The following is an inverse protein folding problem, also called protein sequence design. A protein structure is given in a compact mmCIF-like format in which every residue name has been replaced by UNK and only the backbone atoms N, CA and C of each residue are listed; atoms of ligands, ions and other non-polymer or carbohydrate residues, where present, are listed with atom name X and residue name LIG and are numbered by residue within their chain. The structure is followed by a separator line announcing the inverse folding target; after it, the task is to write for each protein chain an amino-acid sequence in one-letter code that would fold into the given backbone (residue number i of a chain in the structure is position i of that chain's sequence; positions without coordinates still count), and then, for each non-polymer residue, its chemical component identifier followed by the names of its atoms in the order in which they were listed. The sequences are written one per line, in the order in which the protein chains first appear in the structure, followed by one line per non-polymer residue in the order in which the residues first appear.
data_IF_807595428522
#
_entry.id   IF_807595428522
#
_cell.length_a   1.000
_cell.length_b   1.000
_cell.length_c   1.000
_cell.angle_alpha   90.00
_cell.angle_beta   90.00
_cell.angle_gamma   90.00
#
_symmetry.space_group_name_H-M   'P 1'
#
loop_
_entity.id
_entity.type
_entity.pdbx_description
1 polymer ?
#
# COMPACT_ATOMS: atom_id res chain seq x y z
N UNK A 1 30.59 36.21 10.90
CA UNK A 1 29.89 35.44 9.56
C UNK A 1 30.66 34.39 9.27
N UNK A 2 30.25 32.87 9.30
CA UNK A 2 31.84 32.09 8.38
C UNK A 2 31.31 32.07 7.38
N UNK A 3 31.91 31.17 6.10
CA UNK A 3 31.77 30.63 4.62
C UNK A 3 30.67 29.72 4.94
N UNK A 4 30.26 29.39 6.01
CA UNK A 4 29.27 27.89 6.14
C UNK A 4 27.95 29.18 5.89
N UNK A 5 28.03 30.04 7.07
CA UNK A 5 26.50 30.69 6.64
C UNK A 5 26.45 31.63 5.93
N UNK A 6 27.20 32.31 4.86
CA UNK A 6 26.94 32.34 3.67
C UNK A 6 26.70 31.82 2.81
N UNK A 7 27.17 30.54 2.43
CA UNK A 7 27.00 29.78 1.90
C UNK A 7 25.07 28.56 2.04
N UNK A 8 24.94 29.11 3.38
CA UNK A 8 23.75 28.57 4.00
C UNK A 8 22.73 29.66 3.05
N UNK A 9 22.56 30.94 3.37
CA UNK A 9 22.09 32.15 2.89
C UNK A 9 22.18 32.11 1.54
N UNK A 10 22.72 31.93 0.79
CA UNK A 10 22.64 31.83 -1.23
C UNK A 10 21.86 30.40 -1.36
N UNK A 11 21.74 28.85 -0.54
CA UNK A 11 20.63 28.17 -0.75
C UNK A 11 19.70 28.72 -0.42
N UNK A 12 18.65 29.13 -0.23
CA UNK A 12 17.44 29.61 0.28
C UNK A 12 17.01 30.47 -1.12
N UNK A 13 17.79 30.75 -2.00
CA UNK A 13 17.48 31.54 -3.06
C UNK A 13 16.86 30.76 -4.45
N UNK A 14 17.17 29.64 -4.18
CA UNK A 14 17.66 28.13 -4.92
C UNK A 14 16.60 27.64 -5.54
N UNK A 15 15.68 27.72 -4.70
CA UNK A 15 14.43 26.76 -4.66
C UNK A 15 13.65 27.69 -5.64
N UNK A 16 13.70 28.70 -5.24
CA UNK A 16 12.55 29.95 -5.58
C UNK A 16 13.21 29.86 -6.98
N UNK A 17 14.58 29.76 -8.00
CA UNK A 17 14.51 30.40 -8.84
C UNK A 17 14.15 29.21 -9.71
N UNK A 18 13.78 27.86 -9.18
CA UNK A 18 13.28 26.81 -10.26
C UNK A 18 11.63 26.70 -9.85
N UNK A 19 10.98 27.80 -9.40
CA UNK A 19 9.66 28.18 -8.90
C UNK A 19 9.33 27.03 -7.96
N UNK A 20 9.73 26.22 -7.27
CA UNK A 20 9.40 25.38 -6.38
C UNK A 20 9.39 25.89 -5.04
N UNK A 21 8.58 26.19 -4.20
CA UNK A 21 8.06 26.02 -2.59
C UNK A 21 8.64 25.02 -2.13
N UNK A 22 8.36 23.75 -2.37
CA UNK A 22 8.95 22.79 -1.70
C UNK A 22 9.85 22.24 -2.69
N UNK A 23 10.71 20.85 -1.92
CA UNK A 23 10.78 19.98 -3.00
C UNK A 23 10.04 18.99 -3.30
N UNK A 24 9.50 18.47 -4.31
CA UNK A 24 8.10 18.07 -4.69
C UNK A 24 8.80 16.21 -4.45
N UNK A 25 10.26 15.70 -4.14
CA UNK A 25 10.72 14.33 -4.62
C UNK A 25 10.97 14.49 -2.64
N UNK A 26 10.71 12.84 -2.48
CA UNK A 26 11.02 12.06 -1.43
C UNK A 26 12.01 10.87 -1.78
N UNK A 27 12.26 10.27 -0.97
CA UNK A 27 13.20 8.83 -0.94
C UNK A 27 12.16 7.87 -1.04
N UNK A 28 10.75 8.07 -0.10
CA UNK A 28 9.62 6.97 -0.27
C UNK A 28 8.68 7.41 -1.15
N UNK A 29 8.25 6.47 -2.57
CA UNK A 29 6.87 6.40 -2.67
C UNK A 29 5.83 6.89 -1.53
N UNK A 30 5.95 5.57 -0.38
CA UNK A 30 4.89 6.15 0.68
C UNK A 30 4.62 7.15 1.35
N UNK A 31 5.67 8.21 1.40
CA UNK A 31 5.63 9.45 1.46
C UNK A 31 5.38 10.34 0.64
N UNK A 32 4.73 10.33 -0.39
CA UNK A 32 4.42 10.83 -1.39
C UNK A 32 3.03 11.18 -1.37
N UNK A 33 1.99 9.87 -1.08
CA UNK A 33 0.72 9.79 -1.09
C UNK A 33 -0.16 11.20 -1.29
N UNK A 34 0.05 12.09 -0.33
CA UNK A 34 -0.98 13.53 -0.38
C UNK A 34 -0.28 13.73 -1.69
N UNK A 35 0.78 13.83 -2.22
CA UNK A 35 1.11 15.11 -3.63
C UNK A 35 1.90 13.62 -4.99
N UNK A 36 1.26 12.37 -4.97
CA UNK A 36 1.61 11.55 -5.70
C UNK A 36 1.20 11.59 -7.48
N UNK A 37 0.12 12.36 -7.73
CA UNK A 37 -0.50 12.77 -9.01
C UNK A 37 0.23 13.85 -9.26
N UNK A 38 1.12 14.76 -8.78
CA UNK A 38 1.45 15.64 -9.37
C UNK A 38 2.97 15.17 -9.97
N UNK A 39 3.55 14.41 -9.09
CA UNK A 39 4.87 14.23 -9.31
C UNK A 39 5.32 12.55 -10.05
N UNK A 40 3.97 11.72 -9.97
CA UNK A 40 4.16 10.68 -11.19
C UNK A 40 4.12 10.78 -12.42
N UNK A 41 5.31 10.62 -12.93
CA UNK A 41 5.52 10.75 -14.34
C UNK A 41 5.73 9.79 -15.70
N UNK A 42 5.16 9.44 -16.67
CA UNK A 42 5.38 8.77 -17.85
C UNK A 42 4.17 7.32 -17.70
N UNK A 43 5.05 6.22 -17.77
CA UNK A 43 4.33 4.87 -17.78
C UNK A 43 2.98 4.81 -18.33
N UNK A 44 2.68 5.74 -19.01
CA UNK A 44 1.07 5.58 -19.62
C UNK A 44 1.01 3.96 -20.43
N UNK A 45 2.34 3.59 -20.77
CA UNK A 45 1.58 2.27 -21.37
C UNK A 45 1.44 1.01 -20.81
N UNK A 46 2.24 0.87 -19.18
CA UNK A 46 2.47 -0.10 -18.01
C UNK A 46 0.63 0.36 -18.01
N UNK A 47 0.58 1.77 -17.07
CA UNK A 47 -1.42 2.03 -17.01
C UNK A 47 -2.19 1.52 -17.68
N UNK A 48 -1.98 1.62 -19.06
CA UNK A 48 -3.06 1.25 -19.73
C UNK A 48 -3.26 -0.67 -19.97
N UNK A 49 -2.34 -0.98 -19.89
CA UNK A 49 -2.10 -2.25 -19.81
C UNK A 49 -3.04 -3.01 -18.47
N UNK A 50 -2.62 -2.41 -17.14
CA UNK A 50 -3.29 -2.80 -16.11
C UNK A 50 -4.43 -2.16 -15.62
N UNK A 51 -4.80 -1.50 -16.22
CA UNK A 51 -6.20 -0.82 -15.98
C UNK A 51 -7.13 -1.29 -17.31
N UNK A 52 -6.57 -2.31 -18.11
CA UNK A 52 -7.30 -3.22 -18.54
C UNK A 52 -7.66 -4.19 -18.06
N UNK A 53 -6.57 -4.52 -18.06
CA UNK A 53 -6.73 -6.33 -16.70
C UNK A 53 -8.13 -5.94 -15.71
N UNK A 54 -7.43 -4.90 -14.85
CA UNK A 54 -8.42 -4.21 -13.82
C UNK A 54 -9.79 -4.03 -14.16
N UNK A 55 -10.36 -3.89 -15.86
CA UNK A 55 -12.03 -3.52 -15.74
C UNK A 55 -12.15 -5.13 -16.34
N UNK A 56 -11.48 -6.17 -16.15
CA UNK A 56 -12.16 -7.13 -16.71
C UNK A 56 -12.78 -7.94 -15.71
N UNK A 57 -13.83 -8.86 -15.71
CA UNK A 57 -14.50 -9.61 -14.78
C UNK A 57 -13.98 -10.28 -13.77
N UNK A 58 -12.82 -11.09 -14.90
CA UNK A 58 -12.10 -11.96 -13.86
C UNK A 58 -11.15 -11.69 -12.87
N UNK A 59 -10.96 -12.38 -11.94
CA UNK A 59 -10.01 -11.74 -10.83
C UNK A 59 -8.55 -11.74 -11.15
N UNK A 60 -7.74 -11.58 -11.46
CA UNK A 60 -6.11 -11.29 -11.81
C UNK A 60 -5.30 -11.16 -10.59
N UNK A 61 -3.84 -11.75 -10.63
CA UNK A 61 -2.93 -12.02 -9.84
C UNK A 61 -2.10 -10.88 -11.25
N UNK A 62 -1.89 -9.70 -10.64
CA UNK A 62 -0.44 -9.02 -11.13
C UNK A 62 0.51 -9.08 -10.62
N UNK A 63 1.40 -9.16 -11.22
CA UNK A 63 2.85 -9.44 -11.15
C UNK A 63 3.52 -7.68 -11.49
N UNK A 64 3.86 -6.85 -10.81
CA UNK A 64 4.66 -5.74 -10.78
C UNK A 64 6.16 -5.70 -11.17
N UNK A 65 7.05 -6.11 -12.19
CA UNK A 65 8.00 -6.35 -12.23
C UNK A 65 9.07 -5.19 -12.61
N UNK A 66 10.22 -5.34 -12.01
CA UNK A 66 11.53 -4.40 -12.11
C UNK A 66 12.46 -4.18 -11.08
N UNK A 67 13.67 -3.68 -11.77
CA UNK A 67 14.50 -3.49 -10.68
C UNK A 67 14.05 -2.69 -9.43
N UNK A 68 15.34 -2.46 -8.29
CA UNK A 68 14.44 -2.02 -7.27
C UNK A 68 14.99 -0.16 -7.70
N UNK A 69 14.01 0.54 -6.80
CA UNK A 69 14.28 2.42 -7.26
C UNK A 69 13.40 2.48 -8.58
N UNK A 70 12.85 1.44 -9.16
CA UNK A 70 12.34 1.96 -10.55
C UNK A 70 10.89 2.56 -10.49
N UNK A 71 10.42 2.92 -9.27
CA UNK A 71 9.35 3.41 -8.75
C UNK A 71 7.93 2.22 -9.04
N UNK A 72 8.63 0.99 -8.75
CA UNK A 72 7.59 -0.15 -8.90
C UNK A 72 5.81 0.11 -7.92
N UNK A 73 6.36 0.84 -6.27
CA UNK A 73 5.66 1.40 -5.58
C UNK A 73 4.79 2.66 -5.91
N UNK A 74 5.24 3.73 -6.55
CA UNK A 74 4.68 4.64 -6.57
C UNK A 74 3.60 4.41 -7.83
N UNK A 75 4.27 3.15 -8.22
CA UNK A 75 3.28 2.70 -9.98
C UNK A 75 1.88 2.37 -9.21
N UNK A 76 1.77 1.04 -8.18
CA UNK A 76 0.99 0.57 -7.47
C UNK A 76 0.45 1.68 -7.11
N UNK A 77 0.85 2.77 -5.69
CA UNK A 77 -0.20 3.54 -5.35
C UNK A 77 -1.06 4.41 -6.11
N UNK A 78 -0.48 5.01 -7.56
CA UNK A 78 -1.16 5.65 -8.31
C UNK A 78 -2.42 5.06 -9.56
N UNK A 79 -2.25 3.44 -9.16
CA UNK A 79 -2.78 2.46 -10.20
C UNK A 79 -4.78 2.39 -8.97
N UNK A 80 -4.15 2.15 -7.72
CA UNK A 80 -5.12 1.99 -6.38
C UNK A 80 -5.98 3.56 -6.36
N UNK A 81 -4.73 4.48 -6.30
CA UNK A 81 -5.52 5.85 -6.18
C UNK A 81 -6.12 6.30 -7.26
N UNK A 82 -6.23 5.90 -8.82
CA UNK A 82 -7.37 5.98 -9.67
C UNK A 82 -8.42 4.90 -9.47
N UNK A 83 -7.99 3.63 -9.09
CA UNK A 83 -9.36 2.94 -8.74
C UNK A 83 -10.29 3.75 -7.47
N UNK A 84 -9.47 3.76 -6.60
CA UNK A 84 -11.00 4.38 -5.44
C UNK A 84 -11.27 5.70 -6.24
N UNK A 85 -10.84 6.46 -6.67
CA UNK A 85 -11.70 7.71 -7.23
C UNK A 85 -12.48 7.69 -8.55
N UNK A 86 -11.88 6.38 -9.16
CA UNK A 86 -13.33 6.25 -10.29
C UNK A 86 -14.08 4.85 -10.12
N UNK A 87 -13.62 4.37 -9.45
CA UNK A 87 -14.96 2.52 -9.28
C UNK A 87 -14.98 2.46 -7.45
N UNK A 88 -16.22 3.40 -7.38
CA UNK A 88 -16.95 3.48 -6.00
C UNK A 88 -17.27 2.16 -5.31
N UNK A 89 -17.41 1.20 -6.18
CA UNK A 89 -17.82 -0.24 -5.62
C UNK A 89 -16.36 -1.27 -5.05
N UNK A 90 -15.47 -0.40 -5.72
CA UNK A 90 -13.85 -1.36 -5.44
C UNK A 90 -13.09 -1.04 -4.10
N UNK A 91 -13.17 -1.77 -3.16
CA UNK A 91 -12.23 -1.56 -2.17
C UNK A 91 -10.65 -1.63 -2.85
N UNK A 92 -9.66 -0.46 -2.60
CA UNK A 92 -8.90 -0.69 -3.15
C UNK A 92 -7.66 -0.63 -2.21
N UNK A 93 -6.83 -1.68 -1.63
CA UNK A 93 -6.04 -1.54 -0.01
C UNK A 93 -4.46 -1.89 -0.88
N UNK A 94 -3.59 -1.48 0.15
CA UNK A 94 -2.39 -1.46 -0.03
C UNK A 94 -1.74 -2.12 1.56
N UNK A 95 -0.78 -2.83 0.86
CA UNK A 95 0.60 -2.93 2.13
C UNK A 95 1.92 -3.34 1.96
N UNK A 96 2.80 -2.87 2.46
CA UNK A 96 4.37 -3.05 2.33
C UNK A 96 4.49 -4.18 2.90
N UNK A 97 5.35 -5.32 2.86
CA UNK A 97 5.28 -6.91 3.42
C UNK A 97 6.24 -6.21 5.25
N UNK A 98 4.91 -6.49 6.25
CA UNK A 98 5.63 -5.76 7.20
C UNK A 98 6.82 -6.39 8.11
N UNK A 99 7.42 -7.90 8.10
CA UNK A 99 8.36 -8.36 8.68
C UNK A 99 8.91 -9.14 7.73
N UNK A 100 10.21 -9.70 7.90
CA UNK A 100 10.16 -11.01 7.84
C UNK A 100 10.03 -12.51 8.10
N UNK A 101 9.34 -12.36 9.05
CA UNK A 101 8.01 -13.42 9.30
C UNK A 101 7.07 -13.41 9.17
N UNK A 102 6.05 -12.66 8.41
CA UNK A 102 4.83 -12.31 7.80
C UNK A 102 4.67 -13.16 6.86
N UNK A 103 3.51 -13.99 6.39
CA UNK A 103 3.30 -14.05 5.65
C UNK A 103 2.36 -13.23 5.21
N UNK A 104 1.97 -14.27 3.39
CA UNK A 104 1.09 -13.36 2.70
C UNK A 104 -0.43 -13.09 3.09
N UNK A 105 -0.88 -13.82 3.61
CA UNK A 105 -2.57 -14.10 3.99
C UNK A 105 -2.52 -13.42 5.39
N UNK A 106 -1.58 -13.10 6.29
CA UNK A 106 -1.30 -11.99 7.14
C UNK A 106 -1.33 -10.79 6.96
N UNK A 107 -0.38 -10.49 5.44
CA UNK A 107 0.07 -9.38 4.77
C UNK A 107 -1.59 -8.45 4.89
N UNK A 108 -1.77 -9.56 3.38
CA UNK A 108 -3.49 -9.51 3.12
C UNK A 108 -4.32 -9.35 4.17
N UNK A 109 -4.70 -9.99 5.36
CA UNK A 109 -5.97 -9.47 6.21
C UNK A 109 -5.36 -8.46 7.16
N UNK A 110 -4.08 -7.92 7.18
CA UNK A 110 -3.87 -6.47 7.91
C UNK A 110 -4.47 -5.48 6.67
N UNK A 111 -4.25 -5.55 5.64
CA UNK A 111 -4.60 -4.22 4.61
C UNK A 111 -5.77 -4.43 3.94
N UNK A 112 -6.98 -5.86 4.45
CA UNK A 112 -7.92 -5.50 4.30
C UNK A 112 -8.63 -4.83 5.50
N UNK A 113 -8.45 -5.10 6.90
CA UNK A 113 -8.80 -4.94 8.07
C UNK A 113 -8.16 -3.38 8.23
N UNK A 114 -7.28 -3.56 8.24
CA UNK A 114 -7.06 -1.45 8.02
C UNK A 114 -8.35 -0.87 7.00
N UNK A 115 -8.23 -1.49 5.87
CA UNK A 115 -9.57 -0.58 5.08
C UNK A 115 -10.70 -0.99 5.07
N UNK A 116 -11.31 -1.42 6.52
CA UNK A 116 -12.74 -1.21 7.14
C UNK A 116 -12.88 -1.18 8.44
N UNK A 117 -12.31 0.42 8.76
CA UNK A 117 -12.72 0.61 9.75
C UNK A 117 -13.80 0.93 10.74
N UNK A 118 -15.08 0.64 10.11
CA UNK A 118 -16.23 0.32 10.74
C UNK A 118 -16.70 -0.91 10.54
N UNK A 119 -15.67 -1.55 10.66
CA UNK A 119 -16.17 -3.21 11.14
C UNK A 119 -15.41 -3.57 11.87
N UNK A 120 -16.26 -4.30 13.00
CA UNK A 120 -15.79 -4.37 14.31
C UNK A 120 -15.42 -5.90 14.32
N UNK A 121 -15.27 -6.80 13.68
CA UNK A 121 -14.47 -7.82 13.03
C UNK A 121 -12.81 -7.60 13.05
N UNK A 122 -13.03 -6.88 11.51
CA UNK A 122 -11.93 -5.84 11.06
C UNK A 122 -10.73 -5.57 12.07
N UNK A 123 -11.69 -4.70 13.06
CA UNK A 123 -10.62 -4.23 13.88
C UNK A 123 -10.54 -5.06 15.29
N UNK A 124 -11.12 -5.89 15.59
CA UNK A 124 -10.54 -7.14 16.30
C UNK A 124 -9.49 -7.96 15.99
N UNK A 125 -9.54 -8.16 14.85
CA UNK A 125 -8.20 -8.92 14.66
C UNK A 125 -6.77 -8.13 14.46
N UNK A 126 -7.34 -6.44 14.05
CA UNK A 126 -5.94 -6.22 14.25
C UNK A 126 -5.39 -5.72 15.53
N UNK A 127 -6.51 -5.56 16.62
CA UNK A 127 -5.76 -5.65 18.09
C UNK A 127 -5.74 -6.97 18.58
N UNK A 128 -5.69 -8.08 17.86
CA UNK A 128 -5.60 -9.29 18.39
C UNK A 128 -4.00 -9.98 17.95
N UNK A 129 -3.69 -9.29 16.64
CA UNK A 129 -2.40 -8.91 16.09
C UNK A 129 -1.66 -8.08 16.78
N UNK A 130 -2.13 -7.51 17.74
CA UNK A 130 -1.21 -6.12 18.13
C UNK A 130 -1.16 -4.77 17.87
N UNK A 131 -1.71 -4.87 16.55
CA UNK A 131 -1.79 -3.76 15.53
C UNK A 131 -2.76 -2.68 16.64
N UNK A 132 -1.95 -1.93 16.03
CA UNK A 132 -3.42 -0.09 16.51
C UNK A 132 -4.77 -0.20 15.10
N UNK A 133 -5.47 0.05 16.05
CA UNK A 133 -6.72 0.76 14.91
C UNK A 133 -6.39 1.93 14.50
N UNK A 134 -7.37 2.05 13.20
CA UNK A 134 -7.21 3.54 12.78
C UNK A 134 -8.07 4.69 13.90
N UNK A 135 -9.10 3.80 14.32
CA UNK A 135 -9.72 4.55 15.25
C UNK A 135 -9.47 5.00 16.50
N UNK A 136 -8.51 4.34 17.06
CA UNK A 136 -7.55 4.66 18.18
C UNK A 136 -6.42 5.76 17.91
N UNK A 137 -6.04 5.91 16.47
CA UNK A 137 -5.52 7.20 16.04
C UNK A 137 -5.97 8.61 15.56
N UNK A 138 -7.30 8.05 15.51
CA UNK A 138 -8.16 9.37 15.17
C UNK A 138 -8.20 10.34 16.15
N UNK A 139 -8.29 9.75 17.89
CA UNK A 139 -8.47 10.30 18.46
C UNK A 139 -7.15 11.50 18.96
N UNK A 140 -6.13 11.16 18.39
CA UNK A 140 -5.01 12.29 18.49
C UNK A 140 -5.36 13.20 17.20
N UNK A 141 -5.42 13.06 16.19
CA UNK A 141 -5.12 13.63 15.11
C UNK A 141 -6.51 14.51 14.88
N UNK A 142 -7.17 15.34 15.53
CA UNK A 142 -8.37 15.54 14.87
C UNK A 142 -8.22 17.33 14.70
N UNK A 143 -7.12 17.19 13.57
CA UNK A 143 -6.72 18.57 12.62
C UNK A 143 -6.95 18.13 10.80
N UNK A 144 -7.54 18.57 10.40
CA UNK A 144 -6.96 17.59 8.40
C UNK A 144 -8.41 16.83 7.89
N UNK A 145 -9.20 17.49 7.59
CA UNK A 145 -10.29 16.88 6.92
C UNK A 145 -9.88 16.45 5.21
N UNK A 146 -10.80 15.34 4.95
CA UNK A 146 -11.37 15.09 3.79
C UNK A 146 -10.63 13.85 2.99
N UNK A 147 -9.84 12.96 3.73
CA UNK A 147 -9.40 11.42 3.06
C UNK A 147 -9.30 10.38 4.40
N UNK A 148 -10.44 10.05 5.13
CA UNK A 148 -10.73 9.49 6.28
C UNK A 148 -10.37 8.04 6.38
N UNK A 149 -10.27 7.42 5.16
CA UNK A 149 -9.64 6.09 4.52
C UNK A 149 -8.41 6.13 4.28
N UNK A 150 -7.01 6.73 4.38
CA UNK A 150 -6.24 6.55 3.94
C UNK A 150 -5.41 7.15 4.50
N UNK A 151 -5.64 8.15 5.82
CA UNK A 151 -5.04 9.09 6.60
C UNK A 151 -4.44 9.09 7.46
N UNK A 152 -3.79 7.48 8.34
CA UNK A 152 -2.96 7.47 9.12
C UNK A 152 -1.26 7.22 8.91
N UNK A 153 -0.45 7.71 9.79
CA UNK A 153 0.73 7.95 9.00
C UNK A 153 1.62 6.90 9.25
N UNK A 154 2.27 6.14 8.21
CA UNK A 154 2.78 4.91 7.80
C UNK A 154 4.42 5.37 7.82
N UNK A 155 4.51 6.08 9.08
CA UNK A 155 6.23 5.35 9.58
C UNK A 155 5.53 3.89 9.90
N UNK A 156 6.42 2.97 9.21
CA UNK A 156 6.18 1.48 9.96
C UNK A 156 7.63 1.67 10.97
N UNK A 157 7.00 1.73 11.49
CA UNK A 157 7.61 1.47 13.55
C UNK A 157 7.49 -0.20 12.60
N UNK A 158 8.26 -0.71 13.33
CA UNK A 158 8.52 -2.40 13.05
C UNK A 158 7.34 -3.12 14.16
N UNK A 159 6.18 -2.93 14.10
CA UNK A 159 5.41 -3.20 14.91
C UNK A 159 5.62 -4.80 14.91
N UNK A 160 5.51 -5.33 16.20
CA UNK A 160 5.52 -6.99 16.18
C UNK A 160 4.32 -7.08 15.65
N UNK A 161 3.76 -7.63 14.72
CA UNK A 161 2.74 -8.75 14.29
C UNK A 161 2.77 -9.67 14.83
N UNK A 162 2.14 -10.24 15.61
CA UNK A 162 1.53 -11.46 16.12
C UNK A 162 0.33 -12.03 14.80
N UNK A 163 0.81 -13.18 14.01
CA UNK A 163 -0.32 -13.70 13.23
C UNK A 163 -1.43 -14.67 13.33
N UNK A 164 -2.64 -14.67 13.17
CA UNK A 164 -3.71 -15.17 13.35
C UNK A 164 -3.01 -16.38 13.33
N UNK A 165 -3.66 -17.56 14.20
CA UNK A 165 -3.61 -18.94 14.00
C UNK A 165 -4.27 -19.50 12.60
N UNK A 166 -4.88 -18.88 12.42
CA UNK A 166 -5.42 -19.52 10.73
C UNK A 166 -5.41 -18.69 9.91
N UNK A 167 -4.41 -17.60 9.63
CA UNK A 167 -4.53 -16.58 8.49
C UNK A 167 -5.26 -16.52 7.34
N UNK A 168 -5.00 -17.84 6.54
CA UNK A 168 -5.83 -17.95 5.51
C UNK A 168 -7.42 -17.85 5.66
N UNK A 169 -8.23 -18.53 6.77
CA UNK A 169 -9.71 -18.54 6.89
C UNK A 169 -10.28 -17.00 7.83
N UNK A 170 -8.95 -16.46 8.10
CA UNK A 170 -9.40 -15.44 8.90
C UNK A 170 -9.63 -14.24 7.59
N UNK A 171 -8.60 -14.03 6.78
CA UNK A 171 -8.69 -13.43 5.44
C UNK A 171 -10.17 -14.22 4.76
N UNK A 172 -10.21 -14.88 4.40
CA UNK A 172 -10.66 -15.38 3.88
C UNK A 172 -12.58 -14.52 4.09
N UNK A 173 -12.70 -15.30 5.76
CA UNK A 173 -13.48 -14.50 6.34
C UNK A 173 -13.96 -13.34 5.96
N UNK A 174 -12.73 -12.32 6.30
CA UNK A 174 -13.17 -10.74 6.11
C UNK A 174 -13.10 -10.69 4.66
N UNK A 175 -12.89 -11.11 4.15
CA UNK A 175 -12.93 -10.65 2.44
C UNK A 175 -14.30 -11.23 1.86
N UNK A 176 -15.13 -12.29 2.81
CA UNK A 176 -16.80 -11.99 2.02
C UNK A 176 -17.32 -10.94 2.70
N UNK A 177 -16.83 -10.47 3.84
CA UNK A 177 -17.92 -9.34 4.78
C UNK A 177 -17.14 -7.82 3.69
N UNK A 178 -16.42 -8.13 3.04
CA UNK A 178 -16.29 -6.88 2.36
C UNK A 178 -16.50 -7.13 1.12
N UNK A 179 -16.41 -7.86 0.55
CA UNK A 179 -17.35 -8.68 -1.08
C UNK A 179 -18.80 -8.32 -0.34
N UNK A 180 -19.10 -8.07 0.25
CA UNK A 180 -20.85 -8.09 0.49
C UNK A 180 -21.38 -6.49 0.41
N UNK A 181 -20.26 -5.46 0.47
CA UNK A 181 -20.20 -4.04 0.45
C UNK A 181 -19.59 -3.75 -0.77
N UNK A 182 -18.70 -4.32 -1.14
CA UNK A 182 -17.82 -4.11 -2.30
C UNK A 182 -18.38 -5.24 -3.58
N UNK A 183 -18.21 -4.85 -4.56
CA UNK A 183 -18.33 -5.79 -6.14
C UNK A 183 -17.04 -6.10 -5.77
N UNK A 184 -15.83 -5.69 -5.69
CA UNK A 184 -14.67 -6.01 -6.33
C UNK A 184 -13.30 -5.49 -5.02
N UNK A 185 -12.58 -6.39 -4.30
CA UNK A 185 -11.58 -6.00 -3.14
C UNK A 185 -9.75 -6.65 -4.63
N UNK A 186 -9.28 -5.14 -4.00
CA UNK A 186 -7.71 -4.64 -4.52
C UNK A 186 -6.97 -4.80 -3.42
N UNK A 187 -5.95 -5.89 -3.49
CA UNK A 187 -5.20 -5.96 -2.57
C UNK A 187 -3.79 -6.01 -2.89
N UNK A 188 -2.94 -4.88 -3.07
CA UNK A 188 -1.66 -4.76 -2.97
C UNK A 188 -0.92 -5.10 -2.06
N UNK A 189 0.28 -6.25 -1.62
CA UNK A 189 1.35 -6.53 -1.30
C UNK A 189 2.73 -6.35 -2.18
N UNK A 190 3.44 -4.88 -1.69
CA UNK A 190 4.79 -4.80 -2.12
C UNK A 190 5.87 -5.03 -1.54
N UNK A 191 7.23 -4.75 -1.76
CA UNK A 191 8.27 -5.55 -0.90
C UNK A 191 8.32 -6.71 -1.28
N UNK A 192 7.93 -7.42 -1.75
CA UNK A 192 8.06 -9.23 -2.11
C UNK A 192 9.67 -8.72 -2.57
N UNK A 193 9.67 -8.34 -3.46
CA UNK A 193 11.21 -8.12 -4.08
C UNK A 193 12.53 -7.53 -3.32
N UNK A 194 12.33 -7.18 -1.81
CA UNK A 194 12.87 -7.06 -0.90
C UNK A 194 13.08 -7.75 -0.06
N UNK A 195 12.91 -9.10 -0.21
CA UNK A 195 13.03 -10.29 0.38
C UNK A 195 13.66 -11.68 -0.21
N UNK A 196 14.29 -12.56 0.61
CA UNK A 196 15.09 -13.55 -0.06
C UNK A 196 14.17 -14.44 -0.87
N UNK A 197 14.87 -14.44 -2.29
CA UNK A 197 13.67 -15.27 -3.26
C UNK A 197 13.13 -16.75 -2.85
N UNK A 198 14.24 -17.41 -2.57
CA UNK A 198 13.65 -18.67 -1.87
C UNK A 198 12.45 -19.00 -0.75
N UNK A 199 12.82 -17.77 0.05
CA UNK A 199 11.67 -17.03 0.99
C UNK A 199 10.18 -16.79 0.16
N UNK A 200 10.37 -15.77 -0.52
CA UNK A 200 9.27 -15.73 -1.93
C UNK A 200 8.60 -16.30 -2.54
N UNK A 201 8.97 -17.51 -3.31
CA UNK A 201 8.78 -18.66 -3.54
C UNK A 201 8.12 -19.57 -2.40
N UNK A 202 8.21 -19.69 -1.47
CA UNK A 202 7.62 -20.39 -0.17
C UNK A 202 6.25 -19.52 0.29
N UNK A 203 6.73 -18.31 0.19
CA UNK A 203 5.44 -17.19 0.50
C UNK A 203 4.02 -17.38 -0.27
N UNK A 204 4.49 -17.40 -1.63
CA UNK A 204 3.75 -17.74 -3.08
C UNK A 204 2.92 -19.44 -3.05
N UNK A 205 4.11 -19.77 -2.74
CA UNK A 205 3.45 -21.63 -2.54
C UNK A 205 2.47 -21.73 -1.26
N UNK A 206 2.72 -21.08 -0.26
CA UNK A 206 1.81 -21.13 0.99
C UNK A 206 0.11 -20.58 0.93
N UNK A 207 0.91 -19.46 -0.08
CA UNK A 207 -0.31 -18.72 -0.15
C UNK A 207 -1.81 -18.86 -1.58
N UNK A 208 -1.23 -19.91 -2.13
CA UNK A 208 -1.35 -20.34 -3.36
C UNK A 208 -3.42 -20.66 -2.88
N UNK A 209 -3.80 -21.08 -2.60
CA UNK A 209 -4.96 -21.06 -2.03
C UNK A 209 -6.28 -19.60 -1.97
N UNK A 210 -5.26 -18.81 -0.94
CA UNK A 210 -5.90 -17.67 -1.45
C UNK A 210 -5.19 -16.39 -2.62
N UNK A 211 -4.37 -16.90 -2.95
CA UNK A 211 -4.41 -16.28 -4.01
C UNK A 211 -5.30 -16.66 -5.54
N UNK A 212 -5.57 -17.73 -5.03
CA UNK A 212 -7.27 -18.60 -6.49
C UNK A 212 -8.18 -17.90 -5.73
N UNK A 213 -8.60 -17.36 -4.16
CA UNK A 213 -9.82 -16.89 -3.92
C UNK A 213 -10.13 -15.39 -4.95
N UNK A 214 -11.22 -14.92 -4.54
CA UNK A 214 -12.01 -13.88 -4.77
C UNK A 214 -11.27 -12.54 -5.14
N UNK A 215 -10.11 -12.13 -3.95
CA UNK A 215 -9.88 -10.74 -4.11
C UNK A 215 -8.56 -11.36 -5.28
N UNK A 216 -8.43 -9.75 -6.22
CA UNK A 216 -7.46 -9.36 -6.70
C UNK A 216 -6.12 -8.85 -6.13
N UNK A 217 -5.13 -9.47 -7.01
CA UNK A 217 -3.93 -8.88 -6.33
C UNK A 217 -2.68 -8.46 -7.34
N UNK A 218 -2.45 -7.18 -6.68
CA UNK A 218 -0.94 -6.64 -7.70
C UNK A 218 0.20 -7.18 -6.20
N UNK A 219 1.00 -7.74 -7.00
CA UNK A 219 2.41 -8.14 -6.18
C UNK A 219 3.56 -7.55 -6.89
N UNK A 220 4.55 -7.18 -6.24
CA UNK A 220 5.87 -6.74 -6.49
C UNK A 220 7.08 -7.54 -7.07
N UNK A 221 7.93 -7.38 -7.75
CA UNK A 221 8.87 -8.49 -7.67
C UNK A 221 10.02 -8.00 -8.35
N UNK A 222 11.53 -8.42 -8.57
CA UNK A 222 12.65 -8.04 -9.39
C UNK A 222 13.20 -8.94 -10.02
N UNK A 223 14.07 -8.76 -11.09
CA UNK A 223 15.04 -9.53 -11.54
C UNK A 223 15.84 -9.95 -10.65
N UNK A 224 15.72 -11.28 -10.16
CA UNK A 224 16.96 -11.86 -9.71
C UNK A 224 18.21 -11.51 -10.79
#
# INVERSE_FOLDING_TARGET
MSEADKLWDETGDIWSSWNLQEIPFSESASSLRSNLDKVFTGRTKELKQIFNLLRGRERKRILVYGSVGIGKTAFILEVLSVLQRKSKDTLATYISLPTEKTDLATAALIALARSMPEDEWAQQLLKQMGLVSELTRKTKTKIEGKFAGFGGSFEEESETVNPTQFPTLAFQDLLDRALQKYTRVVIAIDDLDKQDPDRVRQLLHNAQGMLKGDAWFILTGHPS
#
